data_IF_259307657113
#
_entry.id   IF_259307657113
#
_cell.length_a   1.000
_cell.length_b   1.000
_cell.length_c   1.000
_cell.angle_alpha   90.00
_cell.angle_beta   90.00
_cell.angle_gamma   90.00
#
_symmetry.space_group_name_H-M   'P 1'
#
loop_
_entity.id
_entity.type
_entity.pdbx_description
1 polymer ?
#
# COMPACT_ATOMS: atom_id res chain seq x y z
N UNK A 1 -1.52 -43.39 26.01
CA UNK A 1 -1.40 -42.27 25.32
C UNK A 1 -1.53 -41.01 25.64
N UNK A 2 -0.57 -40.25 24.84
CA UNK A 2 -0.42 -39.23 25.22
C UNK A 2 -0.65 -38.26 24.21
N UNK A 3 -1.84 -37.58 24.64
CA UNK A 3 -2.96 -36.65 23.75
C UNK A 3 -1.86 -35.04 23.48
N UNK A 4 -1.35 -35.59 22.34
CA UNK A 4 -0.71 -34.54 21.78
C UNK A 4 -1.63 -32.98 21.18
N UNK A 5 -2.12 -32.16 22.07
CA UNK A 5 -2.74 -31.23 21.76
C UNK A 5 -1.73 -30.10 21.35
N UNK A 6 -1.89 -29.90 19.68
CA UNK A 6 -1.30 -28.63 19.34
C UNK A 6 -1.98 -27.59 19.34
N UNK A 7 -1.88 -26.29 19.85
CA UNK A 7 -2.76 -25.18 19.85
C UNK A 7 -2.89 -24.69 18.27
N UNK A 8 -4.38 -24.89 17.86
CA UNK A 8 -5.18 -24.74 16.47
C UNK A 8 -4.39 -23.53 15.54
N UNK A 9 -4.04 -22.64 17.02
CA UNK A 9 -3.53 -21.40 16.26
C UNK A 9 -2.22 -21.33 16.54
N UNK A 10 -1.11 -21.23 15.80
CA UNK A 10 0.19 -20.48 15.77
C UNK A 10 0.37 -19.64 16.80
N UNK A 11 0.93 -19.15 17.72
CA UNK A 11 0.82 -17.86 18.89
C UNK A 11 1.70 -16.59 17.75
N UNK A 12 2.57 -17.15 16.79
CA UNK A 12 3.58 -16.23 15.99
C UNK A 12 1.98 -15.75 15.31
N UNK A 13 0.83 -16.46 14.46
CA UNK A 13 0.17 -15.88 14.00
C UNK A 13 -1.03 -15.36 14.58
N UNK A 14 -0.94 -15.22 15.97
CA UNK A 14 -1.52 -14.38 16.90
C UNK A 14 -1.91 -12.74 16.60
N UNK A 15 -0.25 -12.37 16.49
CA UNK A 15 0.29 -10.96 15.95
C UNK A 15 -0.82 -10.58 14.68
N UNK A 16 -0.89 -9.53 15.18
CA UNK A 16 -2.12 -8.40 14.29
C UNK A 16 -0.79 -7.94 13.05
N UNK A 17 -1.09 -8.21 11.50
CA UNK A 17 -0.44 -8.04 10.68
C UNK A 17 -0.40 -6.73 9.81
N UNK A 18 0.43 -5.60 10.21
CA UNK A 18 0.51 -4.55 9.79
C UNK A 18 1.16 -4.35 8.77
N UNK A 19 0.45 -3.30 8.13
CA UNK A 19 1.20 -2.65 7.04
C UNK A 19 1.22 -1.52 7.02
N UNK A 20 2.22 -0.66 6.09
CA UNK A 20 2.26 0.64 5.68
C UNK A 20 2.10 0.87 4.43
N UNK A 21 1.16 1.85 3.75
CA UNK A 21 1.06 1.80 2.07
C UNK A 21 1.68 3.49 1.65
N UNK A 22 3.02 3.51 1.41
CA UNK A 22 2.82 4.96 0.73
C UNK A 22 2.45 5.44 -0.61
N UNK A 23 1.85 6.40 -0.34
CA UNK A 23 0.93 6.45 -1.90
C UNK A 23 1.78 8.18 -2.44
N UNK A 24 2.04 7.83 -3.73
CA UNK A 24 2.92 9.02 -4.79
C UNK A 24 4.13 9.12 -4.00
N UNK A 25 4.70 10.33 -4.89
CA UNK A 25 6.22 10.60 -4.32
C UNK A 25 6.62 10.90 -2.91
N UNK A 26 5.68 11.28 -2.11
CA UNK A 26 5.97 11.94 -0.73
C UNK A 26 5.96 10.60 0.02
N UNK A 27 4.30 9.44 -0.38
CA UNK A 27 4.04 8.63 0.73
C UNK A 27 5.52 7.55 0.25
N UNK A 28 5.78 7.40 -0.79
CA UNK A 28 7.07 6.37 -1.36
C UNK A 28 8.72 6.85 -0.42
N UNK A 29 8.83 8.26 -0.70
CA UNK A 29 10.04 8.50 0.10
C UNK A 29 9.61 8.26 2.06
N UNK A 30 8.33 8.31 2.29
CA UNK A 30 8.70 8.48 3.62
C UNK A 30 8.55 6.72 4.12
N UNK A 31 7.76 5.97 3.43
CA UNK A 31 8.22 4.26 3.34
C UNK A 31 9.86 3.69 3.16
N UNK A 32 10.04 4.18 1.98
CA UNK A 32 11.57 4.46 2.12
C UNK A 32 12.64 4.76 3.45
N UNK A 33 12.22 5.57 4.02
CA UNK A 33 12.73 6.50 5.34
C UNK A 33 12.82 5.04 6.86
N UNK A 34 11.61 4.52 6.66
CA UNK A 34 10.96 3.81 7.11
C UNK A 34 11.52 2.09 7.27
N UNK A 35 12.02 1.58 5.97
CA UNK A 35 13.13 0.69 5.49
C UNK A 35 14.27 0.85 5.83
N UNK A 36 14.70 2.13 5.78
CA UNK A 36 16.03 2.39 6.02
C UNK A 36 16.45 2.32 7.46
N UNK A 37 15.46 2.62 8.24
CA UNK A 37 15.15 2.50 9.96
C UNK A 37 14.91 1.36 10.73
N UNK A 38 14.89 -0.02 10.12
CA UNK A 38 14.70 -1.76 10.05
C UNK A 38 13.58 -1.39 11.25
N UNK A 39 12.79 -0.97 11.26
CA UNK A 39 11.11 -1.34 11.29
C UNK A 39 11.02 -3.24 11.27
N UNK A 40 10.45 -3.34 12.59
CA UNK A 40 10.55 -5.12 12.30
C UNK A 40 8.74 -5.50 12.22
N UNK A 41 8.32 -6.16 11.90
CA UNK A 41 7.31 -6.89 11.84
C UNK A 41 6.17 -5.70 10.92
N UNK A 42 6.53 -5.54 10.07
CA UNK A 42 5.11 -4.40 9.62
C UNK A 42 5.86 -4.77 7.95
N UNK A 43 5.12 -4.71 7.38
CA UNK A 43 4.85 -5.36 6.12
C UNK A 43 4.76 -3.56 5.13
N UNK A 44 5.64 -3.30 3.99
CA UNK A 44 5.67 -1.94 3.60
C UNK A 44 4.70 -2.51 1.90
N UNK A 45 4.41 -1.32 1.61
CA UNK A 45 3.52 -1.16 -0.02
C UNK A 45 3.54 0.11 0.00
N UNK A 46 4.23 0.43 -1.34
CA UNK A 46 4.03 1.75 -2.19
C UNK A 46 3.70 1.33 -3.49
N UNK A 47 3.02 2.22 -4.06
CA UNK A 47 1.89 2.95 -4.54
C UNK A 47 2.30 4.06 -5.70
N UNK A 48 2.25 4.17 -6.44
CA UNK A 48 2.45 5.25 -7.42
C UNK A 48 1.66 5.24 -8.82
N UNK A 49 1.19 5.94 -9.36
CA UNK A 49 1.42 6.34 -10.63
C UNK A 49 2.47 6.89 -11.51
N UNK A 50 3.72 7.29 -10.83
CA UNK A 50 5.11 7.42 -11.98
C UNK A 50 5.82 5.68 -11.53
N UNK A 51 6.05 5.34 -12.62
CA UNK A 51 6.93 3.80 -12.50
C UNK A 51 8.27 3.97 -12.22
N UNK A 52 8.98 5.28 -12.59
CA UNK A 52 10.02 5.23 -12.57
C UNK A 52 10.66 5.95 -10.84
N UNK A 53 9.47 6.33 -10.33
CA UNK A 53 9.47 6.48 -8.74
C UNK A 53 9.72 4.89 -7.97
N UNK A 54 8.47 4.31 -9.25
CA UNK A 54 8.63 2.69 -8.13
C UNK A 54 9.93 2.09 -8.54
N UNK A 55 10.40 2.03 -9.57
CA UNK A 55 11.70 1.58 -9.87
C UNK A 55 12.89 1.99 -8.81
N UNK A 56 12.83 3.30 -8.30
CA UNK A 56 13.40 3.71 -7.41
C UNK A 56 13.26 3.71 -6.04
N UNK A 57 12.39 2.86 -5.38
CA UNK A 57 11.83 2.48 -4.26
C UNK A 57 12.54 1.18 -3.67
N UNK A 58 12.78 1.61 -2.08
CA UNK A 58 13.64 0.57 -1.64
C UNK A 58 12.33 -0.65 -1.50
N UNK A 59 10.93 -0.37 -1.86
CA UNK A 59 10.22 -1.44 -1.25
C UNK A 59 10.23 -2.32 -2.61
N UNK A 60 9.96 -3.53 -1.73
CA UNK A 60 9.81 -4.94 -2.94
C UNK A 60 8.30 -4.65 -3.42
N UNK A 61 7.42 -4.74 -2.34
CA UNK A 61 5.97 -4.64 -2.96
C UNK A 61 5.49 -2.93 -3.50
N UNK A 62 5.71 -3.28 -4.94
CA UNK A 62 5.11 -2.02 -5.41
C UNK A 62 3.81 -1.96 -6.27
N UNK A 63 3.02 -1.05 -6.01
CA UNK A 63 1.67 -1.35 -6.72
C UNK A 63 1.94 0.33 -7.96
N UNK A 64 1.90 -0.02 -9.38
CA UNK A 64 1.69 0.93 -10.28
C UNK A 64 0.13 1.47 -10.69
N UNK A 65 -0.46 2.33 -10.37
CA UNK A 65 -1.48 2.67 -9.96
C UNK A 65 -1.53 3.37 -11.73
N UNK A 66 -3.19 2.67 -12.12
CA UNK A 66 -3.71 3.55 -13.27
C UNK A 66 -2.49 3.04 -14.82
N UNK A 67 -2.53 2.02 -14.85
CA UNK A 67 -1.49 1.48 -16.27
C UNK A 67 -1.65 2.44 -17.29
N UNK A 68 -3.13 1.85 -17.71
CA UNK A 68 -3.63 2.59 -18.77
C UNK A 68 -4.02 3.94 -18.71
N UNK A 69 -4.40 4.39 -17.26
CA UNK A 69 -4.97 5.90 -17.27
C UNK A 69 -3.33 7.07 -17.13
N UNK A 70 -2.34 6.21 -17.04
CA UNK A 70 -1.05 7.29 -17.17
C UNK A 70 0.46 6.65 -17.44
N UNK A 71 0.22 5.89 -18.16
CA UNK A 71 1.29 5.04 -18.85
C UNK A 71 2.48 4.80 -17.91
N UNK A 72 2.46 4.99 -16.53
CA UNK A 72 3.49 5.17 -16.04
C UNK A 72 4.15 6.80 -15.90
N UNK A 73 3.96 7.67 -16.62
CA UNK A 73 4.18 8.96 -16.47
C UNK A 73 3.61 9.95 -15.32
N UNK A 74 2.78 9.32 -14.43
CA UNK A 74 2.22 10.02 -13.26
C UNK A 74 1.06 10.76 -13.34
N UNK A 75 0.72 11.61 -12.68
CA UNK A 75 -0.86 12.45 -12.42
C UNK A 75 -0.80 14.07 -12.56
N UNK A 76 0.56 14.25 -13.16
CA UNK A 76 0.98 15.68 -13.77
C UNK A 76 0.20 16.54 -12.13
N UNK A 77 0.67 16.34 -11.04
CA UNK A 77 -0.30 16.69 -9.95
C UNK A 77 -1.61 17.05 -9.75
N UNK A 78 -2.61 16.21 -10.98
CA UNK A 78 -3.58 16.30 -11.14
C UNK A 78 -4.40 15.37 -9.89
N UNK A 79 -5.61 15.73 -9.10
CA UNK A 79 -5.90 14.60 -7.96
C UNK A 79 -6.84 14.14 -8.62
N UNK A 80 -7.48 14.57 -9.69
CA UNK A 80 -8.43 13.73 -10.77
C UNK A 80 -7.94 12.62 -11.27
N UNK A 81 -6.62 12.64 -11.72
CA UNK A 81 -6.05 11.65 -12.44
C UNK A 81 -5.61 10.37 -11.62
N UNK A 82 -5.17 11.02 -10.08
CA UNK A 82 -4.57 10.17 -9.34
C UNK A 82 -5.84 8.89 -8.97
N UNK A 83 -7.20 9.86 -8.41
CA UNK A 83 -7.88 8.99 -8.10
C UNK A 83 -8.62 8.02 -9.33
N UNK A 84 -8.71 8.03 -10.47
CA UNK A 84 -9.08 7.56 -11.39
C UNK A 84 -8.45 6.40 -12.19
N UNK A 85 -7.07 6.63 -11.46
CA UNK A 85 -5.41 5.66 -11.88
C UNK A 85 -5.79 4.72 -10.41
N UNK A 86 -6.26 5.32 -9.06
CA UNK A 86 -6.45 3.91 -8.26
C UNK A 86 -7.87 3.33 -8.55
N UNK A 87 -8.66 4.11 -8.92
CA UNK A 87 -9.96 3.75 -9.62
C UNK A 87 -9.55 2.10 -10.41
N UNK A 88 -8.82 2.54 -11.27
CA UNK A 88 -8.28 1.48 -12.21
C UNK A 88 -7.96 0.48 -11.97
N UNK A 89 -7.09 0.33 -10.25
CA UNK A 89 -6.41 -0.55 -9.97
C UNK A 89 -6.76 -1.03 -8.67
N UNK A 90 -7.87 -1.29 -8.90
CA UNK A 90 -8.75 -1.51 -7.49
C UNK A 90 -8.64 -2.67 -7.11
N UNK A 91 -9.19 -3.63 -7.71
CA UNK A 91 -8.41 -5.07 -7.83
C UNK A 91 -7.26 -5.57 -7.46
N UNK A 92 -6.31 -4.66 -8.11
CA UNK A 92 -4.81 -4.97 -7.51
C UNK A 92 -4.42 -4.65 -5.97
N UNK A 93 -5.03 -3.40 -5.48
CA UNK A 93 -4.86 -3.12 -4.25
C UNK A 93 -5.68 -4.07 -3.52
N UNK A 94 -7.27 -4.13 -3.79
CA UNK A 94 -7.66 -5.58 -2.71
C UNK A 94 -6.58 -6.79 -2.29
N UNK A 95 -6.13 -6.84 -3.91
CA UNK A 95 -5.11 -8.17 -3.46
C UNK A 95 -4.09 -8.37 -2.58
N UNK A 96 -3.13 -6.91 -2.87
CA UNK A 96 -1.98 -6.86 -1.90
C UNK A 96 -2.63 -6.48 -0.31
N UNK A 97 -3.84 -6.26 -0.35
CA UNK A 97 -4.02 -5.54 0.97
C UNK A 97 -4.91 -6.87 1.74
N UNK A 98 -5.39 -7.99 1.16
CA UNK A 98 -6.05 -8.92 1.79
C UNK A 98 -6.22 -9.48 2.97
N UNK A 99 -4.82 -9.53 3.11
CA UNK A 99 -4.38 -10.67 4.72
C UNK A 99 -3.87 -9.44 6.09
N UNK A 100 -4.34 -8.26 5.62
CA UNK A 100 -3.52 -7.25 6.49
C UNK A 100 -4.98 -7.15 7.59
N UNK A 101 -4.56 -6.96 8.68
CA UNK A 101 -5.18 -6.39 10.17
C UNK A 101 -5.60 -5.11 10.02
N UNK A 102 -3.85 -4.28 9.97
CA UNK A 102 -4.49 -2.70 10.08
C UNK A 102 -3.08 -2.20 9.18
N UNK A 103 -4.30 -1.28 8.92
CA UNK A 103 -3.49 -0.75 7.65
C UNK A 103 -3.08 0.99 8.06
N UNK A 104 -1.78 1.12 7.69
CA UNK A 104 -1.33 2.87 7.83
C UNK A 104 -1.30 3.63 6.51
N UNK A 105 -1.76 4.39 6.16
CA UNK A 105 -1.48 5.38 4.69
C UNK A 105 -0.79 6.44 5.20
N UNK A 106 0.39 6.52 4.11
CA UNK A 106 0.95 7.97 4.65
C UNK A 106 1.19 8.55 2.82
N UNK A 107 0.42 9.82 3.20
CA UNK A 107 0.63 10.16 1.21
C UNK A 107 0.87 11.41 1.83
N UNK A 108 1.42 12.30 0.51
CA UNK A 108 1.46 13.84 0.44
C UNK A 108 0.33 14.75 -0.17
N UNK A 109 -0.22 15.29 0.83
CA UNK A 109 -1.00 16.40 0.23
C UNK A 109 -0.63 17.24 -0.47
N UNK A 110 -1.38 17.14 -1.64
CA UNK A 110 -1.40 18.59 -3.11
C UNK A 110 -0.58 18.13 -3.84
N UNK A 111 -0.48 17.13 -3.59
CA UNK A 111 0.25 15.90 -5.17
C UNK A 111 -1.36 15.58 -5.82
N UNK A 112 -0.66 14.85 -6.76
CA UNK A 112 -1.45 14.50 -7.87
C UNK A 112 -2.51 12.97 -7.82
N UNK A 113 -1.29 11.92 -7.12
CA UNK A 113 -1.66 10.68 -6.61
C UNK A 113 -1.81 10.71 -5.54
N UNK A 114 -0.90 11.06 -4.38
CA UNK A 114 -1.88 11.08 -2.87
C UNK A 114 -2.59 11.32 -3.09
N UNK A 115 -2.63 12.90 -2.89
CA UNK A 115 -4.26 13.45 -3.04
C UNK A 115 -5.32 12.96 -3.54
N UNK A 116 -5.44 12.24 -5.20
CA UNK A 116 -6.74 11.90 -5.26
C UNK A 116 -6.63 10.46 -4.99
N UNK A 117 -5.38 9.83 -4.64
CA UNK A 117 -5.41 8.06 -4.67
C UNK A 117 -5.99 7.55 -2.90
N UNK A 118 -6.15 8.27 -2.20
CA UNK A 118 -5.87 7.99 -0.88
C UNK A 118 -7.58 7.69 -0.28
N UNK A 119 -8.52 8.72 -0.66
CA UNK A 119 -10.20 8.41 -0.45
C UNK A 119 -10.34 7.27 -0.99
N UNK A 120 -9.56 6.55 -2.21
CA UNK A 120 -10.05 5.01 -2.96
C UNK A 120 -9.11 4.27 -2.64
N UNK A 121 -8.23 4.25 -2.08
CA UNK A 121 -7.92 3.42 -0.78
C UNK A 121 -7.99 3.36 0.40
N UNK A 122 -8.54 4.17 1.04
CA UNK A 122 -9.19 4.09 2.16
C UNK A 122 -10.96 3.31 2.16
N UNK A 123 -11.27 3.62 1.44
CA UNK A 123 -12.47 3.47 0.58
C UNK A 123 -12.60 1.27 0.48
N UNK A 124 -10.96 1.03 -0.20
CA UNK A 124 -11.13 -0.37 -0.10
C UNK A 124 -10.66 -0.78 0.77
N UNK A 125 -9.59 0.09 1.88
CA UNK A 125 -9.36 -0.87 2.87
C UNK A 125 -11.02 -1.03 3.83
N UNK A 126 -11.62 0.09 3.62
CA UNK A 126 -13.00 -0.17 4.44
C UNK A 126 -13.76 -1.48 5.11
N UNK A 127 -13.78 -1.18 2.80
CA UNK A 127 -14.76 -2.65 2.65
C UNK A 127 -14.07 -4.20 3.26
N UNK A 128 -12.77 -3.86 3.27
CA UNK A 128 -11.95 -5.01 3.69
C UNK A 128 -11.93 -5.15 4.81
N UNK A 129 -12.86 -4.25 5.92
CA UNK A 129 -12.65 -4.26 7.29
C UNK A 129 -11.39 -4.11 7.93
N UNK A 130 -10.42 -3.24 7.71
CA UNK A 130 -9.25 -2.98 8.21
C UNK A 130 -9.34 -1.77 8.85
#
# INVERSE_FOLDING_TARGET
MTLDIEPVVDQKNLKPSLTVMGIGGAGNNAVNNMIQSNLNNVEFIVANTDAQALENSLCYNRIQLGLEKTKGLGAGADPSVGKEAAEESIDLISEELRNTNMLFITAGLGGGTGTGALPVIASIAKKLSL
#
